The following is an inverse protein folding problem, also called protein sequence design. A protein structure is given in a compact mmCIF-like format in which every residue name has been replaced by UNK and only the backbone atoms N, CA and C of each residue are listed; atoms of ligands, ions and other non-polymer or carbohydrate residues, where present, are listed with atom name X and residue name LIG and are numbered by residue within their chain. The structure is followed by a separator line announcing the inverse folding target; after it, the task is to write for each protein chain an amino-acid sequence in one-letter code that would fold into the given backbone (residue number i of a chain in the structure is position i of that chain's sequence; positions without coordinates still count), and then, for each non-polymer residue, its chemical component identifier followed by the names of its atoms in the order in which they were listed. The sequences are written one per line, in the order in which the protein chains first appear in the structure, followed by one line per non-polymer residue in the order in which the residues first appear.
data_IF_811734726727
#
_entry.id   IF_811734726727
#
_cell.length_a   1.000
_cell.length_b   1.000
_cell.length_c   1.000
_cell.angle_alpha   90.00
_cell.angle_beta   90.00
_cell.angle_gamma   90.00
#
_symmetry.space_group_name_H-M   'P 1'
#
loop_
_entity.id
_entity.type
_entity.pdbx_description
1 polymer ?
#
# COMPACT_ATOMS: atom_id res chain seq x y z
N UNK A 1 8.21 16.48 5.26
CA UNK A 1 6.45 16.44 4.95
C UNK A 1 6.78 14.89 4.08
N UNK A 2 5.50 14.36 4.25
CA UNK A 2 5.30 13.17 3.74
C UNK A 2 4.09 12.81 3.62
N UNK A 3 3.42 12.32 1.94
CA UNK A 3 2.14 11.97 1.49
C UNK A 3 2.04 10.69 1.50
N UNK A 4 1.01 10.31 1.96
CA UNK A 4 0.03 8.52 1.82
C UNK A 4 -0.86 9.03 1.40
N UNK A 5 -0.48 8.05 0.45
CA UNK A 5 -1.63 7.83 -0.61
C UNK A 5 -2.93 6.59 -0.05
N UNK A 6 -3.77 6.18 -0.56
CA UNK A 6 -4.64 5.41 0.57
C UNK A 6 -5.18 5.59 1.75
N UNK A 7 -5.16 6.71 2.31
CA UNK A 7 -5.06 7.20 3.53
C UNK A 7 -5.74 6.80 4.38
N UNK A 8 -7.22 6.24 3.86
CA UNK A 8 -8.02 5.50 4.63
C UNK A 8 -8.07 3.80 4.69
N UNK A 9 -6.85 3.70 4.44
CA UNK A 9 -6.32 2.03 4.76
C UNK A 9 -5.93 1.93 5.73
N UNK A 10 -5.71 0.56 6.46
CA UNK A 10 -5.17 -0.30 7.92
C UNK A 10 -4.15 -0.07 8.00
N UNK A 11 -3.16 0.32 6.66
CA UNK A 11 -1.22 -0.17 7.13
C UNK A 11 -1.46 1.77 6.90
N UNK A 12 -2.10 2.71 6.13
CA UNK A 12 -1.78 4.13 5.81
C UNK A 12 -2.11 5.08 7.37
N UNK A 13 -3.32 4.35 7.93
CA UNK A 13 -3.84 5.02 9.53
C UNK A 13 -2.88 4.55 10.30
N UNK A 14 -2.42 3.69 10.74
CA UNK A 14 -1.68 3.15 12.03
C UNK A 14 0.18 4.01 11.07
N UNK A 15 0.51 4.04 9.93
CA UNK A 15 1.69 4.47 9.88
C UNK A 15 1.58 6.14 9.78
N UNK A 16 0.17 6.69 9.39
CA UNK A 16 0.38 8.08 9.65
C UNK A 16 0.37 8.35 11.32
N UNK A 17 -0.31 7.48 11.70
CA UNK A 17 0.06 7.94 12.91
C UNK A 17 1.26 7.68 14.19
N UNK A 18 1.50 6.76 13.71
CA UNK A 18 3.03 6.55 13.77
C UNK A 18 4.12 7.86 13.32
N UNK A 19 4.30 7.80 12.46
CA UNK A 19 4.65 8.73 11.97
C UNK A 19 4.95 10.27 12.33
N UNK A 20 3.64 10.54 12.69
CA UNK A 20 3.56 11.78 13.34
C UNK A 20 3.91 12.36 14.82
N UNK A 21 3.38 11.13 15.54
CA UNK A 21 4.26 10.85 16.92
C UNK A 21 6.10 11.37 16.59
N UNK A 22 6.48 10.94 15.66
CA UNK A 22 8.13 10.91 15.20
C UNK A 22 7.71 12.53 15.11
N UNK A 23 7.44 13.50 14.70
CA UNK A 23 7.23 14.75 13.91
C UNK A 23 7.25 15.03 12.39
N UNK A 24 6.47 13.95 12.14
CA UNK A 24 6.86 14.06 10.58
C UNK A 24 5.23 14.71 10.09
N UNK A 25 5.06 15.64 8.93
CA UNK A 25 4.36 16.06 9.11
C UNK A 25 3.55 15.38 7.24
N UNK A 26 2.31 14.36 8.09
CA UNK A 26 1.74 13.36 7.07
C UNK A 26 0.29 14.41 6.58
N UNK A 27 0.59 13.91 4.98
CA UNK A 27 -0.41 14.39 4.19
C UNK A 27 -1.12 13.69 3.66
N UNK A 28 -2.55 12.83 3.60
CA UNK A 28 -3.43 12.13 3.15
C UNK A 28 -4.20 12.60 1.76
N UNK A 29 -4.05 11.29 1.03
CA UNK A 29 -5.06 11.21 -0.13
C UNK A 29 -5.61 9.80 -0.33
N UNK A 30 -6.76 9.16 -0.28
CA UNK A 30 -8.17 8.43 -0.24
C UNK A 30 -9.04 8.68 -1.12
N UNK A 31 -9.78 7.48 -1.54
CA UNK A 31 -11.44 7.43 -1.76
C UNK A 31 -12.29 7.86 -0.73
N UNK A 32 -11.78 7.02 0.53
CA UNK A 32 -12.48 6.90 1.66
C UNK A 32 -13.30 8.18 2.09
N UNK A 33 -14.63 8.58 2.74
CA UNK A 33 -15.41 9.66 3.20
C UNK A 33 -15.04 9.75 4.59
N UNK A 34 -14.21 10.57 5.21
CA UNK A 34 -14.01 10.93 6.47
C UNK A 34 -14.67 12.27 6.90
N UNK A 35 -15.55 12.72 8.05
CA UNK A 35 -16.47 13.38 8.02
C UNK A 35 -14.96 14.04 9.14
N UNK A 36 -15.72 15.61 8.87
CA UNK A 36 -14.62 16.92 9.76
C UNK A 36 -13.59 15.75 9.87
N UNK A 37 -12.95 16.45 10.93
CA UNK A 37 -11.28 16.08 11.59
C UNK A 37 -11.19 14.67 11.35
N UNK A 38 -11.71 13.84 11.55
CA UNK A 38 -11.46 12.22 11.84
C UNK A 38 -9.51 11.84 11.26
N UNK A 39 -9.34 12.63 9.98
CA UNK A 39 -8.35 12.47 9.32
C UNK A 39 -7.19 12.81 10.79
N UNK A 40 -7.52 13.60 11.62
CA UNK A 40 -6.15 14.32 12.19
C UNK A 40 -6.14 13.35 13.76
N UNK A 41 -7.06 12.37 13.99
CA UNK A 41 -7.11 11.28 14.64
C UNK A 41 -6.21 10.44 14.37
N UNK A 42 -6.13 10.48 13.43
CA UNK A 42 -4.96 9.43 12.59
C UNK A 42 -3.58 10.11 12.24
N UNK A 43 -3.64 10.94 12.83
CA UNK A 43 -1.96 12.02 12.71
C UNK A 43 -1.65 12.49 11.08
N UNK A 44 -2.85 12.61 10.59
CA UNK A 44 -3.06 13.25 9.13
C UNK A 44 -2.81 14.89 9.34
N UNK A 45 -1.88 15.99 9.01
CA UNK A 45 -2.13 17.24 8.95
C UNK A 45 -3.33 17.90 7.84
N UNK A 46 -3.40 16.97 7.18
CA UNK A 46 -4.36 17.21 5.80
C UNK A 46 -4.90 16.23 5.24
N UNK A 47 -5.95 15.89 4.78
CA UNK A 47 -7.00 14.61 3.97
C UNK A 47 -7.32 15.30 3.02
N UNK A 48 -7.15 14.66 1.85
CA UNK A 48 -8.22 15.34 0.81
C UNK A 48 -8.70 13.78 0.05
N UNK A 49 -9.99 13.57 0.31
CA UNK A 49 -10.94 12.82 -0.34
C UNK A 49 -11.32 12.79 -1.44
N UNK A 50 -10.55 11.90 -2.26
CA UNK A 50 -10.41 11.42 -3.54
C UNK A 50 -9.79 9.91 -4.26
N UNK A 51 -10.18 10.09 -5.56
CA UNK A 51 -9.41 9.02 -6.12
C UNK A 51 -8.27 9.60 -6.62
N UNK A 52 -6.88 8.98 -6.95
CA UNK A 52 -5.66 9.34 -6.65
C UNK A 52 -5.30 9.45 -8.21
N UNK A 53 -5.81 10.68 -8.61
CA UNK A 53 -5.47 11.32 -10.24
C UNK A 53 -4.64 12.53 -9.99
N UNK A 54 -3.98 13.16 -11.11
CA UNK A 54 -3.37 14.59 -11.44
C UNK A 54 -4.19 15.23 -11.00
N UNK A 55 -5.60 15.47 -10.88
CA UNK A 55 -6.90 16.35 -10.61
C UNK A 55 -6.64 16.49 -9.40
N UNK A 56 -6.71 15.12 -8.25
CA UNK A 56 -6.75 15.56 -7.46
C UNK A 56 -5.63 15.61 -5.96
N UNK A 57 -4.38 14.87 -7.01
CA UNK A 57 -2.73 15.23 -6.67
C UNK A 57 -2.70 17.04 -6.89
N UNK A 58 -2.77 17.95 -7.60
CA UNK A 58 -3.11 19.38 -8.13
C UNK A 58 -3.08 20.16 -6.72
N UNK A 59 -4.34 19.75 -6.03
CA UNK A 59 -4.76 20.42 -4.29
C UNK A 59 -3.39 20.10 -3.66
N UNK A 60 -2.09 19.20 -3.73
CA UNK A 60 -1.01 19.79 -3.08
C UNK A 60 0.26 19.82 -3.94
N UNK A 61 0.12 20.69 -5.15
CA UNK A 61 1.31 21.19 -6.43
C UNK A 61 2.04 21.89 -5.13
N UNK A 62 1.51 22.93 -4.81
CA UNK A 62 2.66 23.94 -3.86
C UNK A 62 3.50 23.08 -2.69
N UNK A 63 3.00 21.58 -2.65
CA UNK A 63 3.66 21.53 -1.31
C UNK A 63 4.79 20.60 -1.22
N UNK A 64 6.00 20.92 -0.75
CA UNK A 64 7.37 20.06 -1.07
C UNK A 64 7.27 18.67 -0.25
N UNK A 65 7.15 17.35 -0.69
CA UNK A 65 7.46 16.23 0.29
C UNK A 65 9.02 16.38 -0.43
N UNK A 66 9.34 15.37 0.68
CA UNK A 66 10.44 14.56 0.83
C UNK A 66 9.92 13.37 0.50
N UNK A 67 9.35 12.17 0.89
CA UNK A 67 8.95 10.97 0.88
C UNK A 67 7.02 11.11 0.11
N UNK A 68 6.93 9.91 -0.48
CA UNK A 68 5.92 9.82 -0.86
C UNK A 68 5.70 8.25 -0.43
N UNK A 69 4.85 7.88 0.25
CA UNK A 69 4.39 6.52 0.53
C UNK A 69 3.00 6.02 -0.04
N UNK A 70 3.51 5.06 -1.37
CA UNK A 70 1.92 4.56 -1.58
C UNK A 70 1.40 3.29 -1.03
N UNK A 71 0.76 3.48 -0.27
CA UNK A 71 -0.46 2.61 0.34
C UNK A 71 -1.75 2.33 -0.63
N UNK A 72 -2.25 3.14 -1.73
CA UNK A 72 -3.10 2.79 -2.50
C UNK A 72 -2.78 1.72 -3.15
N UNK A 73 -4.23 0.90 -3.28
CA UNK A 73 -4.49 -0.74 -3.68
C UNK A 73 -5.46 -1.55 -2.75
N UNK A 74 -4.64 -2.39 -3.32
CA UNK A 74 -6.15 -3.57 -2.63
C UNK A 74 -6.81 -4.35 -2.95
N UNK A 75 -7.53 -5.57 -2.74
CA UNK A 75 -8.56 -6.34 -3.92
C UNK A 75 -9.90 -6.05 -3.70
N UNK A 76 -10.67 -5.52 -4.51
CA UNK A 76 -11.91 -5.67 -4.16
C UNK A 76 -12.57 -6.73 -3.62
N UNK A 77 -13.59 -6.24 -2.61
CA UNK A 77 -14.15 -7.60 -2.05
C UNK A 77 -15.21 -7.95 -2.47
N UNK A 78 -15.46 -7.90 -3.92
CA UNK A 78 -16.24 -8.75 -4.54
C UNK A 78 -15.26 -9.58 -5.89
N UNK A 79 -14.38 -10.00 -5.55
CA UNK A 79 -13.48 -10.78 -6.69
C UNK A 79 -14.03 -11.90 -6.63
N UNK A 80 -15.54 -12.43 -7.12
CA UNK A 80 -15.61 -13.64 -7.61
C UNK A 80 -14.94 -13.57 -8.95
N UNK A 81 -13.92 -14.17 -9.86
CA UNK A 81 -13.71 -14.02 -10.91
C UNK A 81 -14.04 -13.73 -11.91
N UNK A 82 -15.37 -13.72 -12.30
CA UNK A 82 -16.28 -13.48 -13.63
C UNK A 82 -16.70 -12.20 -13.61
N UNK A 83 -16.50 -11.32 -12.92
CA UNK A 83 -16.99 -10.21 -12.96
C UNK A 83 -16.20 -8.66 -13.66
N UNK A 84 -16.09 -8.64 -14.85
CA UNK A 84 -15.15 -7.76 -15.91
C UNK A 84 -15.21 -6.41 -14.81
N UNK A 85 -16.38 -5.71 -14.50
CA UNK A 85 -16.04 -4.41 -13.92
C UNK A 85 -15.25 -4.45 -12.24
N UNK A 86 -14.95 -5.58 -11.75
CA UNK A 86 -14.28 -5.70 -10.58
C UNK A 86 -12.75 -5.74 -11.31
N UNK A 87 -11.99 -5.90 -12.05
CA UNK A 87 -11.05 -6.16 -12.65
C UNK A 87 -10.37 -4.78 -13.16
N UNK A 88 -11.39 -3.84 -13.96
CA UNK A 88 -10.55 -2.51 -14.25
C UNK A 88 -10.65 -1.95 -13.07
N UNK A 89 -11.47 -2.09 -12.03
CA UNK A 89 -11.47 -1.25 -10.77
C UNK A 89 -10.35 -1.45 -10.07
N UNK A 90 -9.89 -2.86 -9.66
CA UNK A 90 -8.39 -3.23 -8.91
C UNK A 90 -7.32 -2.93 -9.93
N UNK A 91 -7.69 -2.80 -11.52
CA UNK A 91 -6.41 -2.04 -12.27
C UNK A 91 -5.90 -0.47 -11.97
N UNK A 92 -7.27 0.14 -11.37
CA UNK A 92 -7.40 1.46 -11.55
C UNK A 92 -7.27 1.79 -10.06
N UNK A 93 -7.08 0.85 -9.14
CA UNK A 93 -6.90 1.33 -7.78
C UNK A 93 -5.19 0.70 -7.89
N UNK A 94 -4.83 -0.54 -8.10
CA UNK A 94 -3.32 -0.68 -8.01
C UNK A 94 -2.26 -0.34 -9.14
N UNK A 95 -2.63 0.17 -10.11
CA UNK A 95 -1.69 0.35 -11.57
C UNK A 95 -1.87 1.54 -11.69
N UNK A 96 -3.17 2.20 -12.03
CA UNK A 96 -3.09 4.03 -12.83
C UNK A 96 -3.23 4.37 -11.78
N UNK A 97 -3.20 4.35 -10.35
CA UNK A 97 -3.26 4.94 -8.91
C UNK A 97 -1.47 5.86 -9.30
N UNK A 98 -0.94 4.20 -9.19
CA UNK A 98 1.06 4.67 -8.92
C UNK A 98 1.20 5.45 -9.85
N UNK A 99 0.60 4.91 -11.20
CA UNK A 99 1.44 5.56 -12.67
C UNK A 99 0.45 7.30 -12.29
N UNK A 100 -0.30 7.76 -11.89
CA UNK A 100 -0.79 9.01 -11.68
C UNK A 100 0.20 9.73 -10.49
N UNK A 101 0.51 8.54 -9.58
CA UNK A 101 1.17 9.47 -8.52
C UNK A 101 2.21 9.94 -9.26
N UNK A 102 3.28 9.37 -9.69
CA UNK A 102 4.85 8.98 -10.19
C UNK A 102 4.67 10.08 -11.12
N UNK A 103 3.63 10.33 -12.77
CA UNK A 103 3.70 11.16 -13.25
C UNK A 103 3.28 12.31 -12.80
N UNK A 104 2.40 12.82 -11.41
CA UNK A 104 2.56 13.77 -11.38
C UNK A 104 3.73 14.55 -10.79
N UNK A 105 4.45 13.50 -9.81
CA UNK A 105 5.82 13.97 -9.35
C UNK A 105 7.19 14.04 -9.63
N UNK A 106 7.04 13.76 -10.96
CA UNK A 106 8.32 13.41 -11.75
C UNK A 106 9.01 14.67 -12.50
N UNK A 107 7.66 15.52 -12.43
CA UNK A 107 7.85 17.08 -13.08
C UNK A 107 8.18 17.91 -12.21
N UNK A 108 8.65 17.66 -11.08
CA UNK A 108 8.66 18.50 -9.99
C UNK A 108 10.57 18.67 -9.91
N UNK A 109 11.00 19.75 -10.11
CA UNK A 109 12.34 20.34 -9.97
C UNK A 109 13.39 18.63 -8.69
N UNK A 110 12.81 19.23 -7.16
CA UNK A 110 12.55 18.05 -6.17
C UNK A 110 11.49 17.62 -6.40
N UNK A 111 12.25 16.10 -6.60
CA UNK A 111 11.47 14.91 -6.91
C UNK A 111 11.10 14.48 -5.52
N UNK A 112 10.21 14.11 -4.84
CA UNK A 112 10.00 12.85 -3.78
C UNK A 112 10.69 11.46 -3.86
N UNK A 113 11.23 11.09 -2.83
CA UNK A 113 11.01 9.69 -3.18
C UNK A 113 10.10 8.95 -2.82
N UNK A 114 10.15 7.63 -3.81
CA UNK A 114 8.97 6.84 -3.43
C UNK A 114 8.77 5.45 -2.74
N UNK A 115 8.21 5.33 -1.75
CA UNK A 115 7.82 3.68 -0.68
C UNK A 115 6.62 3.57 -1.60
N UNK A 116 7.13 2.29 -2.49
CA UNK A 116 5.86 1.45 -2.65
C UNK A 116 5.27 0.01 -1.64
N UNK A 117 4.12 0.46 -1.79
CA UNK A 117 3.80 -1.16 -0.90
C UNK A 117 3.17 -1.94 -1.98
N UNK A 118 4.07 -3.27 -1.95
CA UNK A 118 4.25 -4.38 -2.57
C UNK A 118 3.59 -5.63 -1.63
N UNK A 119 3.64 -6.64 -2.49
CA UNK A 119 2.94 -7.98 -1.37
C UNK A 119 3.88 -9.11 -2.17
N UNK A 120 4.24 -9.84 -1.10
CA UNK A 120 4.44 -11.33 -1.70
C UNK A 120 3.67 -12.07 -2.03
N UNK A 121 2.29 -12.17 -2.54
CA UNK A 121 1.55 -12.95 -3.32
C UNK A 121 2.55 -12.70 -4.87
N UNK A 122 3.38 -11.22 -5.01
CA UNK A 122 3.83 -11.21 -6.46
C UNK A 122 4.93 -12.72 -7.05
N UNK A 123 5.48 -13.22 -6.00
CA UNK A 123 5.95 -14.75 -6.27
C UNK A 123 4.81 -16.21 -6.40
N UNK A 124 3.57 -15.69 -6.23
CA UNK A 124 2.70 -16.51 -6.77
C UNK A 124 2.99 -18.06 -5.49
N UNK A 125 2.44 -19.18 -5.89
CA UNK A 125 2.62 -20.77 -5.54
C UNK A 125 4.35 -21.06 -5.49
N UNK A 126 5.35 -20.64 -4.65
CA UNK A 126 6.01 -21.38 -4.88
C UNK A 126 6.24 -22.86 -4.02
N UNK A 127 7.59 -23.21 -4.15
CA UNK A 127 7.78 -24.44 -3.70
C UNK A 127 8.95 -24.19 -3.09
N UNK A 128 9.66 -22.82 -2.59
CA UNK A 128 11.22 -22.81 -2.22
C UNK A 128 10.43 -22.14 -0.37
N UNK A 129 11.74 -23.04 0.32
CA UNK A 129 10.92 -22.70 1.53
C UNK A 129 11.25 -21.24 2.45
N UNK A 130 12.25 -20.60 1.63
CA UNK A 130 12.59 -19.28 1.94
C UNK A 130 12.32 -18.86 0.38
N UNK A 131 11.86 -17.34 0.15
CA UNK A 131 11.42 -16.53 -0.52
C UNK A 131 12.41 -15.33 -0.63
N UNK A 132 13.36 -15.25 -1.28
CA UNK A 132 14.62 -13.84 -2.01
C UNK A 132 13.72 -12.62 -2.98
N UNK A 133 14.07 -11.62 -2.84
CA UNK A 133 13.89 -10.38 -3.36
C UNK A 133 14.00 -10.72 -4.85
N UNK A 134 15.43 -11.33 -5.36
CA UNK A 134 15.35 -11.68 -6.54
C UNK A 134 14.76 -13.07 -7.17
N UNK A 135 14.00 -13.84 -6.06
CA UNK A 135 13.41 -14.51 -7.00
C UNK A 135 12.36 -14.47 -8.16
N UNK A 136 12.29 -15.29 -8.95
CA UNK A 136 11.35 -15.20 -10.15
C UNK A 136 10.02 -14.92 -9.97
N UNK A 137 9.32 -13.74 -10.36
CA UNK A 137 7.82 -13.58 -10.34
C UNK A 137 6.72 -14.38 -10.96
N UNK A 138 5.76 -14.88 -9.93
CA UNK A 138 4.89 -16.01 -10.84
C UNK A 138 3.40 -15.40 -10.22
N UNK A 139 2.84 -14.47 -10.65
CA UNK A 139 1.60 -13.81 -10.12
C UNK A 139 0.20 -14.72 -10.37
N UNK A 140 -0.79 -15.20 -9.93
CA UNK A 140 -1.30 -16.34 -9.79
C UNK A 140 -2.97 -15.74 -9.65
N UNK A 141 -2.83 -14.20 -9.48
CA UNK A 141 -3.88 -13.35 -9.12
C UNK A 141 -3.99 -12.41 -10.26
N UNK A 142 -5.30 -11.81 -10.50
CA UNK A 142 -5.47 -10.58 -11.10
C UNK A 142 -4.63 -9.09 -9.94
N UNK A 143 -5.08 -9.41 -8.66
CA UNK A 143 -3.96 -8.59 -7.77
C UNK A 143 -2.74 -8.46 -7.81
N UNK A 144 -2.37 -10.17 -7.73
CA UNK A 144 -0.29 -9.83 -7.69
C UNK A 144 -0.29 -9.47 -8.96
N UNK A 145 -0.87 -9.91 -10.15
CA UNK A 145 -0.63 -9.29 -11.68
C UNK A 145 -0.61 -8.41 -11.79
N UNK A 146 -1.63 -6.81 -10.95
CA UNK A 146 -1.32 -5.63 -11.08
C UNK A 146 -0.68 -5.26 -10.09
N UNK A 147 -0.28 -5.90 -9.11
CA UNK A 147 1.31 -5.40 -8.24
C UNK A 147 2.45 -5.55 -9.14
N UNK A 148 2.78 -6.73 -9.63
CA UNK A 148 4.04 -6.62 -10.88
C UNK A 148 4.08 -5.86 -11.82
N UNK A 149 2.84 -4.99 -12.39
CA UNK A 149 2.82 -4.40 -13.22
C UNK A 149 3.03 -2.87 -12.42
N UNK A 150 2.91 -2.71 -11.64
CA UNK A 150 3.05 -1.48 -10.54
C UNK A 150 4.39 -1.46 -10.21
N UNK A 151 5.12 -2.58 -9.67
CA UNK A 151 6.44 -2.64 -9.87
C UNK A 151 7.46 -2.14 -10.62
N UNK A 152 6.93 -2.90 -12.16
CA UNK A 152 7.66 -2.38 -13.36
C UNK A 152 6.98 -0.94 -13.61
N UNK A 153 6.24 -0.30 -13.64
CA UNK A 153 6.26 1.10 -13.69
C UNK A 153 7.07 2.09 -12.99
N UNK A 154 7.29 1.14 -11.72
CA UNK A 154 8.15 2.32 -10.56
C UNK A 154 9.74 1.70 -11.31
N UNK A 155 9.46 0.94 -11.95
CA UNK A 155 11.46 0.22 -12.45
C UNK A 155 11.89 1.14 -13.58
N UNK A 156 10.74 1.37 -14.13
CA UNK A 156 10.21 2.11 -15.60
C UNK A 156 11.20 3.40 -14.91
N UNK A 157 10.25 4.63 -14.18
CA UNK A 157 10.25 5.83 -13.65
C UNK A 157 11.50 6.02 -13.33
N UNK A 158 11.93 4.98 -12.12
CA UNK A 158 13.71 4.97 -12.20
C UNK A 158 14.56 5.30 -13.26
N UNK A 159 14.42 4.35 -14.38
CA UNK A 159 15.46 4.00 -15.12
C UNK A 159 15.55 5.79 -16.11
N UNK A 160 14.30 5.89 -16.46
CA UNK A 160 14.04 6.97 -16.99
C UNK A 160 14.12 8.13 -16.82
N UNK A 161 13.47 8.26 -15.91
CA UNK A 161 13.37 10.12 -14.64
C UNK A 161 14.30 10.24 -13.59
N UNK A 162 14.57 8.84 -13.29
CA UNK A 162 15.64 9.05 -12.06
C UNK A 162 14.97 9.30 -10.90
N UNK A 163 13.87 8.86 -10.78
CA UNK A 163 13.16 8.93 -9.33
C UNK A 163 13.18 7.84 -8.35
N UNK A 164 14.17 8.22 -7.56
CA UNK A 164 14.24 7.34 -6.07
C UNK A 164 12.99 6.31 -5.87
N UNK A 165 13.04 5.06 -6.36
CA UNK A 165 12.29 4.19 -5.45
C UNK A 165 12.65 3.02 -4.53
N UNK A 166 11.76 2.94 -3.37
CA UNK A 166 12.01 1.49 -3.03
C UNK A 166 10.55 0.76 -2.87
N UNK A 167 10.51 -0.60 -3.11
CA UNK A 167 9.67 -1.60 -3.19
C UNK A 167 9.12 -2.30 -1.87
N UNK A 168 8.19 -2.14 -0.97
CA UNK A 168 8.42 -3.42 0.24
C UNK A 168 7.27 -4.32 -0.65
N UNK A 169 7.67 -5.74 -0.59
CA UNK A 169 6.68 -6.86 -0.48
C UNK A 169 6.33 -7.03 0.40
N UNK A 170 5.28 -6.81 1.19
CA UNK A 170 4.51 -7.11 2.33
C UNK A 170 3.87 -8.35 2.35
N UNK A 171 3.90 -8.89 3.63
CA UNK A 171 3.26 -10.37 3.65
C UNK A 171 1.94 -9.71 4.43
N UNK A 172 1.18 -10.99 5.60
CA UNK A 172 0.00 -10.62 5.76
C UNK A 172 -0.12 -9.49 6.75
N UNK A 173 -0.45 -8.67 6.58
CA UNK A 173 -0.54 -7.32 7.90
C UNK A 173 -1.94 -7.55 8.72
N UNK A 174 -1.24 -7.55 10.09
CA UNK A 174 -2.89 -7.63 11.08
C UNK A 174 -2.55 -6.61 12.20
N UNK A 175 -3.66 -6.86 12.97
CA UNK A 175 -3.61 -5.94 14.23
C UNK A 175 -4.58 -5.04 14.25
N UNK A 176 -4.69 -4.10 15.59
CA UNK A 176 -5.82 -3.34 16.02
C UNK A 176 -6.29 -2.26 14.63
N UNK A 177 -7.33 -2.63 14.33
CA UNK A 177 -8.61 -1.70 13.32
C UNK A 177 -8.67 -2.20 11.94
N UNK A 178 -7.77 -3.83 12.01
CA UNK A 178 -8.20 -4.38 10.48
C UNK A 178 -9.82 -4.94 10.88
N UNK A 179 -10.69 -4.80 9.71
CA UNK A 179 -11.92 -5.56 9.30
C UNK A 179 -11.92 -6.08 8.37
N UNK A 180 -11.12 -7.04 8.12
CA UNK A 180 -11.05 -8.20 7.47
C UNK A 180 -9.49 -8.93 7.05
N UNK A 181 -9.83 -9.83 6.18
CA UNK A 181 -8.75 -10.67 5.91
C UNK A 181 -9.03 -11.86 7.15
N UNK A 182 -8.23 -12.93 6.66
CA UNK A 182 -8.67 -14.45 7.68
C UNK A 182 -8.66 -14.12 9.29
N UNK A 183 -7.42 -13.43 9.60
CA UNK A 183 -7.09 -13.17 11.24
C UNK A 183 -8.44 -12.29 11.43
N UNK A 184 -8.80 -11.75 10.98
CA UNK A 184 -10.26 -10.42 11.74
C UNK A 184 -11.53 -11.66 11.10
N UNK A 185 -11.50 -12.53 10.19
CA UNK A 185 -12.55 -13.52 9.89
C UNK A 185 -13.12 -14.37 10.87
N UNK A 186 -11.31 -14.98 11.30
CA UNK A 186 -11.58 -16.47 11.98
C UNK A 186 -11.47 -15.56 13.68
N UNK A 187 -11.20 -14.45 13.95
CA UNK A 187 -11.76 -13.63 15.38
C UNK A 187 -13.39 -13.82 15.78
N UNK A 188 -13.86 -13.12 14.06
CA UNK A 188 -15.08 -12.63 14.69
C UNK A 188 -15.87 -14.16 14.69
N UNK A 189 -15.43 -15.23 14.04
CA UNK A 189 -16.58 -16.56 13.85
C UNK A 189 -16.25 -17.30 15.26
N UNK A 190 -14.75 -16.96 15.66
CA UNK A 190 -15.14 -17.39 17.06
C UNK A 190 -16.15 -17.29 17.88
N UNK A 191 -15.60 -15.51 18.27
CA UNK A 191 -16.52 -15.02 18.85
C UNK A 191 -18.11 -15.07 18.34
N UNK A 192 -18.47 -15.00 17.03
CA UNK A 192 -20.09 -16.07 17.21
C UNK A 192 -19.91 -17.45 17.22
N UNK A 193 -19.39 -18.06 18.17
CA UNK A 193 -19.93 -19.45 18.11
C UNK A 193 -19.76 -20.28 16.63
N UNK A 194 -19.31 -19.96 15.54
CA UNK A 194 -19.53 -20.29 14.39
C UNK A 194 -18.24 -20.96 14.34
N UNK A 195 -18.31 -22.32 13.78
CA UNK A 195 -17.24 -23.42 13.75
C UNK A 195 -16.82 -23.72 12.45
N UNK A 196 -17.28 -23.24 11.26
CA UNK A 196 -17.39 -23.37 9.69
C UNK A 196 -16.01 -22.48 9.54
N UNK A 197 -14.84 -23.40 9.24
CA UNK A 197 -13.80 -22.37 8.30
C UNK A 197 -13.49 -23.59 7.13
N UNK A 198 -12.97 -22.38 6.24
CA UNK A 198 -12.69 -22.57 4.90
C UNK A 198 -11.05 -23.17 4.94
N UNK A 199 -10.42 -24.15 4.25
CA UNK A 199 -9.24 -24.49 3.83
C UNK A 199 -9.38 -25.69 4.07
N UNK A 200 -7.87 -26.52 4.03
CA UNK A 200 -7.52 -27.63 4.90
C UNK A 200 -6.99 -27.38 6.27
N UNK A 201 -6.60 -26.43 6.76
CA UNK A 201 -5.85 -25.65 8.05
C UNK A 201 -4.21 -26.33 8.05
N UNK A 202 -3.83 -27.03 7.16
CA UNK A 202 -2.67 -27.23 6.92
C UNK A 202 -1.74 -25.75 5.92
N UNK A 203 -2.28 -24.47 5.59
CA UNK A 203 -1.83 -23.34 4.66
C UNK A 203 -1.15 -22.82 5.87
N UNK A 204 0.17 -22.73 5.13
CA UNK A 204 1.17 -21.80 5.71
C UNK A 204 1.21 -20.45 4.96
N UNK A 205 0.89 -19.57 6.32
CA UNK A 205 0.90 -18.05 5.86
C UNK A 205 2.23 -17.39 6.80
N UNK A 206 3.13 -16.19 6.49
CA UNK A 206 3.34 -15.27 7.29
C UNK A 206 2.72 -14.11 7.78
N UNK A 207 2.73 -13.80 8.49
CA UNK A 207 1.88 -12.82 9.43
C UNK A 207 2.62 -11.98 9.44
N UNK A 208 3.10 -10.62 9.87
CA UNK A 208 3.44 -9.37 10.29
C UNK A 208 2.37 -8.30 10.74
N UNK A 209 2.51 -8.22 11.86
CA UNK A 209 2.30 -7.08 13.01
C UNK A 209 2.16 -5.71 12.43
N UNK A 210 1.24 -5.12 12.25
CA UNK A 210 0.97 -4.14 11.94
C UNK A 210 2.08 -2.84 12.71
N UNK A 211 2.37 -2.98 13.88
CA UNK A 211 3.08 -2.01 14.50
C UNK A 211 4.89 -2.18 13.82
N UNK A 212 5.05 -3.26 13.34
CA UNK A 212 6.65 -3.85 13.26
C UNK A 212 6.65 -3.60 11.63
N UNK A 213 5.59 -3.37 10.90
CA UNK A 213 5.76 -3.10 9.99
C UNK A 213 5.71 -1.74 9.55
N UNK A 214 4.73 -0.75 10.19
CA UNK A 214 5.27 0.88 10.58
C UNK A 214 6.48 1.29 11.18
N UNK A 215 7.37 0.37 12.10
CA UNK A 215 8.14 0.28 12.67
C UNK A 215 9.47 0.71 11.11
N UNK A 216 9.00 -0.69 10.95
CA UNK A 216 10.24 -0.88 9.35
C UNK A 216 10.15 0.51 8.66
N UNK A 217 9.00 0.77 8.15
CA UNK A 217 9.19 2.13 7.73
C UNK A 217 9.02 3.27 7.91
N UNK A 218 9.21 3.46 9.08
CA UNK A 218 9.97 4.77 10.32
C UNK A 218 11.47 4.52 9.91
N UNK A 219 11.78 3.55 10.28
CA UNK A 219 13.22 2.92 10.13
C UNK A 219 14.01 3.66 8.98
N UNK A 220 13.28 3.00 7.40
CA UNK A 220 13.33 3.80 6.15
C UNK A 220 13.68 5.03 5.84
N UNK A 221 12.07 5.71 6.19
CA UNK A 221 12.14 7.40 6.34
C UNK A 221 13.46 7.98 6.96
N UNK A 222 13.49 7.39 8.22
CA UNK A 222 14.56 8.27 9.41
C UNK A 222 16.37 7.80 8.42
N UNK A 223 16.40 6.92 8.60
CA UNK A 223 17.52 6.44 7.63
C UNK A 223 17.85 6.92 5.93
N UNK A 224 16.81 7.02 5.40
CA UNK A 224 16.52 7.36 3.80
C UNK A 224 16.91 6.00 2.92
N UNK A 225 16.68 6.39 1.68
CA UNK A 225 17.09 5.21 0.59
C UNK A 225 17.41 6.01 -0.18
N UNK A 226 17.79 5.74 -1.48
CA UNK A 226 18.37 6.31 -3.25
C UNK A 226 18.44 4.88 -4.11
N UNK A 227 17.96 5.22 -4.78
CA UNK A 227 18.17 4.31 -5.91
C UNK A 227 16.92 3.62 -5.84
N UNK A 228 16.93 2.27 -7.20
CA UNK A 228 15.81 1.54 -7.10
C UNK A 228 15.86 0.73 -6.12
N UNK A 229 15.33 -0.08 -5.58
CA UNK A 229 15.37 -1.10 -4.58
C UNK A 229 14.27 -2.44 -4.08
N UNK A 230 14.25 -3.23 -3.99
CA UNK A 230 13.16 -4.00 -3.30
C UNK A 230 13.62 -4.48 -2.03
#
# INVERSE_FOLDING_TARGET
KILITGSQGFLARNLSKKLNKFGFICYGVGRGKWKGNIHKKWGYYKNINGTISEKTLKKYKKIKFKYIIHCAGGVSPNTSLLKSISKKQDFEKNVSSIYSTLNFFVSKTNKPKILFISTISVYGNTKLKKIKEENKLNPISNYSLNKVTAENICKNFYQNFKVDVLILRGSSLYGPGLKRQMIHDVCLKILKKKNIFYGSGKEVRDFIHISDFTELIKCIIIKGFKRYSI
#
